data_IF_761046889778
#
_entry.id   IF_761046889778
#
_cell.length_a   1.000
_cell.length_b   1.000
_cell.length_c   1.000
_cell.angle_alpha   90.00
_cell.angle_beta   90.00
_cell.angle_gamma   90.00
#
_symmetry.space_group_name_H-M   'P 1'
#
loop_
_entity.id
_entity.type
_entity.pdbx_description
1 polymer ?
#
# COMPACT_ATOMS: atom_id res chain seq x y z
N UNK A 1 23.93 -3.64 -57.98
CA UNK A 1 24.13 -3.62 -57.00
C UNK A 1 23.55 -2.83 -56.22
N UNK A 2 22.90 -3.41 -54.61
CA UNK A 2 21.71 -2.29 -53.89
C UNK A 2 20.98 -2.97 -53.64
N UNK A 3 20.71 -3.90 -53.10
CA UNK A 3 19.35 -4.51 -52.67
C UNK A 3 19.39 -5.21 -51.12
N UNK A 4 20.69 -5.57 -50.85
CA UNK A 4 21.12 -5.70 -49.81
C UNK A 4 21.19 -5.43 -48.39
N UNK A 5 20.76 -3.70 -48.38
CA UNK A 5 21.47 -2.58 -46.86
C UNK A 5 19.44 -2.83 -46.44
N UNK A 6 18.35 -2.83 -47.68
CA UNK A 6 16.82 -2.66 -46.89
C UNK A 6 16.45 -4.10 -46.31
N UNK A 7 16.89 -5.17 -45.93
CA UNK A 7 16.47 -6.50 -45.55
C UNK A 7 17.04 -6.19 -44.18
N UNK A 8 17.71 -5.80 -43.77
CA UNK A 8 18.52 -6.25 -42.00
C UNK A 8 17.94 -5.06 -41.33
N UNK A 9 17.60 -3.83 -41.50
CA UNK A 9 16.63 -3.02 -41.01
C UNK A 9 15.10 -3.38 -40.72
N UNK A 10 14.35 -4.50 -41.31
CA UNK A 10 13.07 -4.80 -41.32
C UNK A 10 13.06 -5.81 -40.35
N UNK A 11 14.35 -6.57 -40.36
CA UNK A 11 14.77 -7.69 -39.55
C UNK A 11 14.97 -6.95 -37.86
N UNK A 12 15.52 -6.15 -37.61
CA UNK A 12 15.34 -5.36 -36.45
C UNK A 12 14.09 -4.51 -35.71
N UNK A 13 13.25 -4.12 -36.68
CA UNK A 13 12.03 -3.44 -36.15
C UNK A 13 11.03 -4.36 -35.59
N UNK A 14 11.13 -5.80 -36.79
CA UNK A 14 10.06 -7.28 -36.28
C UNK A 14 10.29 -7.66 -35.14
N UNK A 15 11.63 -7.69 -34.51
CA UNK A 15 12.22 -7.88 -33.42
C UNK A 15 11.63 -7.33 -32.54
N UNK A 16 11.92 -6.18 -32.10
CA UNK A 16 11.44 -5.07 -31.77
C UNK A 16 9.62 -4.84 -31.18
N UNK A 17 9.17 -4.61 -31.91
CA UNK A 17 7.58 -4.89 -31.78
C UNK A 17 7.32 -6.45 -31.42
N UNK A 18 7.65 -7.25 -31.76
CA UNK A 18 7.95 -8.74 -30.68
C UNK A 18 7.86 -9.00 -29.11
N UNK A 19 9.39 -8.27 -28.98
CA UNK A 19 9.93 -7.83 -27.70
C UNK A 19 8.82 -6.99 -26.69
N UNK A 20 8.13 -5.88 -27.74
CA UNK A 20 6.90 -5.01 -26.84
C UNK A 20 6.17 -5.82 -26.70
N UNK A 21 5.42 -6.30 -27.52
CA UNK A 21 4.20 -7.41 -27.22
C UNK A 21 4.35 -7.92 -26.11
N UNK A 22 5.71 -9.10 -25.79
CA UNK A 22 6.09 -10.29 -24.75
C UNK A 22 6.01 -9.40 -23.82
N UNK A 23 6.37 -8.35 -23.55
CA UNK A 23 6.37 -7.20 -22.50
C UNK A 23 5.21 -6.95 -21.76
N UNK A 24 4.17 -6.55 -22.94
CA UNK A 24 2.74 -6.37 -22.68
C UNK A 24 1.90 -7.63 -22.07
N UNK A 25 2.31 -8.05 -22.99
CA UNK A 25 1.19 -9.45 -22.31
C UNK A 25 1.92 -10.10 -20.79
N UNK A 26 2.87 -10.44 -20.59
CA UNK A 26 4.12 -10.19 -18.98
C UNK A 26 3.31 -9.20 -18.10
N UNK A 27 3.08 -7.93 -18.37
CA UNK A 27 2.87 -6.96 -18.38
C UNK A 27 1.34 -7.41 -17.41
N UNK A 28 0.91 -7.61 -18.17
CA UNK A 28 -1.01 -7.83 -18.27
C UNK A 28 -1.08 -9.05 -17.14
N UNK A 29 -0.57 -10.15 -17.35
CA UNK A 29 -0.40 -11.46 -16.42
C UNK A 29 0.43 -10.74 -15.26
N UNK A 30 1.28 -10.22 -15.07
CA UNK A 30 1.87 -9.39 -13.73
C UNK A 30 0.34 -8.86 -12.55
N UNK A 31 -0.20 -8.26 -13.61
CA UNK A 31 -1.48 -7.68 -13.19
C UNK A 31 -2.63 -8.91 -12.50
N UNK A 32 -2.62 -9.51 -13.40
CA UNK A 32 -3.90 -10.66 -13.28
C UNK A 32 -3.26 -11.43 -11.76
N UNK A 33 -1.74 -11.54 -11.64
CA UNK A 33 -1.37 -12.47 -10.44
C UNK A 33 -1.70 -11.43 -9.51
N UNK A 34 -1.25 -10.26 -9.17
CA UNK A 34 -1.16 -9.23 -8.20
C UNK A 34 -3.15 -9.58 -7.62
N UNK A 35 -3.67 -9.36 -9.12
CA UNK A 35 -5.44 -9.13 -8.74
C UNK A 35 -5.85 -10.36 -8.20
N UNK A 36 -5.43 -11.58 -7.98
CA UNK A 36 -5.25 -12.43 -7.31
C UNK A 36 -4.49 -12.50 -5.91
N UNK A 37 -3.93 -11.91 -5.79
CA UNK A 37 -3.14 -11.72 -4.27
C UNK A 37 -1.96 -12.74 -4.60
N UNK A 38 -1.82 -12.90 -5.51
CA UNK A 38 -0.48 -14.02 -6.11
C UNK A 38 0.95 -12.77 -5.68
N UNK A 39 1.16 -12.66 -4.61
CA UNK A 39 2.25 -11.40 -4.88
C UNK A 39 3.54 -11.55 -5.82
N UNK A 40 3.90 -13.22 -5.03
CA UNK A 40 5.13 -13.94 -5.19
C UNK A 40 5.15 -13.73 -6.75
N UNK A 41 4.30 -14.38 -7.30
CA UNK A 41 4.68 -14.86 -8.71
C UNK A 41 4.34 -13.71 -9.37
N UNK A 42 4.01 -12.60 -8.80
CA UNK A 42 3.75 -11.26 -9.79
C UNK A 42 4.81 -10.40 -9.88
N UNK A 43 5.36 -10.10 -8.78
CA UNK A 43 7.35 -10.13 -8.44
C UNK A 43 8.22 -10.85 -9.63
N UNK A 44 7.87 -12.08 -9.77
CA UNK A 44 8.57 -13.03 -9.87
C UNK A 44 8.55 -12.71 -11.43
N UNK A 45 7.40 -12.27 -12.08
CA UNK A 45 6.99 -11.85 -13.58
C UNK A 45 7.52 -10.25 -14.00
N UNK A 46 7.60 -9.77 -13.13
CA UNK A 46 8.20 -8.16 -12.81
C UNK A 46 10.00 -8.09 -13.11
N UNK A 47 10.68 -9.10 -12.09
CA UNK A 47 11.95 -9.15 -12.60
C UNK A 47 12.25 -9.62 -13.69
N UNK A 48 11.50 -10.55 -14.30
CA UNK A 48 11.78 -11.29 -15.73
C UNK A 48 11.45 -10.06 -16.73
N UNK A 49 10.15 -8.98 -16.27
CA UNK A 49 9.96 -7.81 -17.33
C UNK A 49 11.55 -6.95 -17.38
N UNK A 50 11.38 -6.78 -15.92
CA UNK A 50 12.71 -5.78 -16.12
C UNK A 50 14.34 -6.20 -16.46
N UNK A 51 14.23 -7.19 -16.00
CA UNK A 51 15.85 -7.79 -17.01
C UNK A 51 15.37 -7.92 -18.67
N UNK A 52 14.11 -8.20 -19.14
CA UNK A 52 14.18 -7.62 -20.87
C UNK A 52 14.35 -6.54 -20.98
N UNK A 53 13.81 -5.68 -20.17
CA UNK A 53 13.68 -3.95 -20.28
C UNK A 53 15.83 -3.99 -20.50
N UNK A 54 16.37 -4.19 -19.20
CA UNK A 54 17.52 -3.91 -19.22
C UNK A 54 18.41 -4.04 -20.54
N UNK A 55 18.12 -5.39 -21.08
CA UNK A 55 18.65 -6.01 -22.19
C UNK A 55 18.43 -5.64 -23.72
N UNK A 56 17.13 -4.72 -23.74
CA UNK A 56 17.01 -3.80 -24.76
C UNK A 56 16.78 -2.38 -24.35
N UNK A 57 17.23 -1.90 -23.83
CA UNK A 57 17.36 -0.14 -23.11
C UNK A 57 16.07 0.32 -23.07
N UNK A 58 14.98 -0.10 -22.67
CA UNK A 58 14.14 0.46 -22.37
C UNK A 58 13.49 1.03 -20.49
N UNK A 59 14.23 2.39 -20.27
CA UNK A 59 14.12 2.30 -18.83
C UNK A 59 12.75 2.42 -18.34
N UNK A 60 11.82 3.31 -19.77
CA UNK A 60 10.56 3.66 -18.42
C UNK A 60 9.97 2.15 -18.28
N UNK A 61 10.13 1.35 -19.02
CA UNK A 61 9.37 -0.16 -18.72
C UNK A 61 10.18 -0.34 -16.95
N UNK A 62 11.63 -0.38 -16.76
CA UNK A 62 11.95 -0.71 -15.64
C UNK A 62 11.69 0.36 -14.56
N UNK A 63 11.16 1.39 -14.66
CA UNK A 63 10.55 2.29 -13.89
C UNK A 63 9.08 1.94 -13.40
N UNK A 64 8.35 2.16 -14.24
CA UNK A 64 7.17 1.16 -14.33
C UNK A 64 6.91 0.07 -13.36
N UNK A 65 8.04 -1.01 -13.50
CA UNK A 65 8.13 -2.31 -13.00
C UNK A 65 8.51 -1.86 -11.17
N UNK A 66 9.32 -1.41 -11.19
CA UNK A 66 9.61 -0.63 -10.00
C UNK A 66 8.55 -0.40 -8.92
N UNK A 67 7.96 0.60 -10.13
CA UNK A 67 6.53 1.49 -8.93
C UNK A 67 5.46 0.11 -8.99
N UNK A 68 5.11 -0.37 -9.56
CA UNK A 68 4.38 -1.69 -9.90
C UNK A 68 4.91 -3.14 -8.11
N UNK A 69 6.23 -2.90 -8.32
CA UNK A 69 6.58 -3.81 -6.91
C UNK A 69 6.45 -2.90 -5.52
N UNK A 70 6.37 -1.51 -5.67
CA UNK A 70 6.32 -1.01 -4.44
C UNK A 70 5.11 -1.07 -4.18
N UNK A 71 3.99 -1.16 -4.97
CA UNK A 71 2.19 -1.23 -4.70
C UNK A 71 2.56 -2.22 -4.24
N UNK A 72 2.73 -3.27 -4.40
CA UNK A 72 2.91 -4.60 -3.71
C UNK A 72 2.85 -4.94 -2.54
N UNK A 73 3.84 -3.93 -1.87
CA UNK A 73 4.86 -3.70 -0.90
C UNK A 73 4.03 -3.31 0.26
N UNK A 74 3.79 -2.46 -0.57
CA UNK A 74 2.11 -1.57 0.05
C UNK A 74 1.28 -2.10 0.15
N UNK A 75 0.25 -3.00 -0.57
CA UNK A 75 -0.56 -3.87 -0.47
C UNK A 75 -0.46 -5.03 0.88
N UNK A 76 0.61 -5.87 0.66
CA UNK A 76 0.84 -6.51 1.41
C UNK A 76 1.26 -6.16 2.89
N UNK A 77 1.76 -5.32 3.12
CA UNK A 77 2.07 -4.57 4.37
C UNK A 77 0.79 -4.28 4.85
N UNK A 78 -0.26 -3.55 4.18
CA UNK A 78 -0.99 -2.82 4.49
C UNK A 78 -2.41 -4.17 5.02
N UNK A 79 -2.32 -5.20 4.26
CA UNK A 79 -3.15 -6.65 4.50
C UNK A 79 -2.62 -7.13 5.54
N UNK A 80 -1.45 -7.69 5.71
CA UNK A 80 -1.19 -8.00 7.86
C UNK A 80 -1.36 -7.33 8.54
N UNK A 81 -0.93 -5.39 8.55
CA UNK A 81 -1.32 -4.27 9.88
C UNK A 81 -2.75 -4.18 10.36
N UNK A 82 -3.77 -4.09 9.21
CA UNK A 82 -4.91 -3.91 8.89
C UNK A 82 -5.93 -4.91 9.74
N UNK A 83 -5.77 -6.14 9.94
CA UNK A 83 -6.47 -6.50 10.54
C UNK A 83 -6.09 -6.27 12.48
N UNK A 84 -4.77 -5.99 12.57
CA UNK A 84 -4.17 -5.65 13.86
C UNK A 84 -4.81 -4.64 14.72
N UNK A 85 -4.29 -3.65 13.34
CA UNK A 85 -4.94 -2.18 13.80
C UNK A 85 -6.46 -2.38 14.30
N UNK A 86 -7.47 -2.60 12.92
CA UNK A 86 -8.82 -2.88 13.07
C UNK A 86 -8.42 -3.55 14.78
N UNK A 87 -8.56 -4.83 15.34
CA UNK A 87 -8.28 -5.41 16.52
C UNK A 87 -7.90 -4.56 17.68
N UNK A 88 -6.87 -3.60 17.61
CA UNK A 88 -6.32 -2.91 18.89
C UNK A 88 -7.68 -1.48 19.00
N UNK A 89 -8.00 -0.69 17.64
CA UNK A 89 -8.93 -0.12 17.45
C UNK A 89 -10.55 -0.30 18.49
N UNK A 90 -10.54 -1.74 17.66
CA UNK A 90 -11.80 -2.26 18.70
C UNK A 90 -11.86 -2.18 20.35
N UNK A 91 -10.48 -2.92 20.50
CA UNK A 91 -10.52 -3.03 22.47
C UNK A 91 -10.23 -1.87 22.55
N UNK A 92 -9.59 -0.50 22.39
CA UNK A 92 -9.72 0.67 22.95
C UNK A 92 -10.90 1.19 23.04
N UNK A 93 -12.07 0.68 21.88
CA UNK A 93 -13.46 1.33 21.86
C UNK A 93 -14.32 0.75 23.12
N UNK A 94 -13.98 -0.22 23.28
CA UNK A 94 -14.62 -1.16 24.33
C UNK A 94 -13.93 -0.78 25.91
N UNK A 95 -12.65 -0.66 25.95
CA UNK A 95 -11.79 0.10 27.17
C UNK A 95 -11.85 1.60 27.36
N UNK A 96 -12.54 2.36 26.24
CA UNK A 96 -12.87 3.55 26.66
C UNK A 96 -13.98 4.01 27.35
N UNK A 97 -15.01 3.47 27.06
CA UNK A 97 -16.45 3.42 27.77
C UNK A 97 -16.31 2.28 29.15
N UNK A 98 -15.21 1.87 29.58
CA UNK A 98 -15.05 2.01 30.84
C UNK A 98 -14.62 2.98 31.49
N UNK A 99 -13.09 3.32 30.83
CA UNK A 99 -12.28 4.58 31.43
C UNK A 99 -13.36 5.44 31.77
N UNK A 100 -13.75 5.92 30.84
CA UNK A 100 -14.92 7.31 30.71
C UNK A 100 -15.97 7.39 31.76
N UNK A 101 -16.21 6.16 32.30
CA UNK A 101 -17.28 5.89 33.54
C UNK A 101 -16.56 6.00 34.59
N UNK A 102 -15.25 5.64 35.01
CA UNK A 102 -14.52 5.94 35.77
C UNK A 102 -13.42 7.35 35.87
N UNK A 103 -13.79 8.10 35.58
CA UNK A 103 -12.81 9.18 35.30
C UNK A 103 -11.43 8.97 34.85
N UNK A 104 -11.21 8.16 34.40
CA UNK A 104 -10.31 7.55 33.69
C UNK A 104 -9.64 7.88 31.79
N UNK A 105 -10.53 9.34 31.91
CA UNK A 105 -10.77 9.65 30.50
C UNK A 105 -9.41 9.96 29.66
N UNK A 106 -8.02 10.59 31.01
CA UNK A 106 -6.26 10.53 30.69
C UNK A 106 -6.14 9.06 30.02
N UNK A 107 -6.69 8.14 31.06
CA UNK A 107 -5.63 6.85 30.22
C UNK A 107 -6.34 6.11 28.83
N UNK A 108 -7.69 6.49 28.80
CA UNK A 108 -8.65 6.62 28.05
C UNK A 108 -7.77 7.60 26.02
N UNK A 109 -7.35 8.41 26.53
CA UNK A 109 -6.52 9.41 25.76
C UNK A 109 -5.46 8.69 25.17
N UNK A 110 -4.55 8.47 26.54
CA UNK A 110 -3.37 7.73 26.12
C UNK A 110 -3.16 6.60 25.40
N UNK A 111 -4.57 5.74 25.15
CA UNK A 111 -4.47 4.65 24.69
C UNK A 111 -4.84 5.22 23.55
N UNK A 112 -5.49 5.78 23.12
CA UNK A 112 -5.56 6.45 21.44
C UNK A 112 -4.64 7.16 20.91
N UNK A 113 -3.57 7.35 21.20
CA UNK A 113 -2.44 8.38 21.38
C UNK A 113 -1.24 7.26 20.85
N UNK A 114 -1.23 6.01 21.95
CA UNK A 114 -0.76 4.77 21.62
C UNK A 114 -0.63 3.81 20.39
N UNK A 115 -2.13 4.31 19.70
CA UNK A 115 -2.99 3.53 18.58
C UNK A 115 -1.96 4.12 17.64
N UNK A 116 -1.91 5.79 17.79
CA UNK A 116 -1.69 6.86 16.60
C UNK A 116 0.29 6.79 16.50
N UNK A 117 0.22 6.56 17.56
CA UNK A 117 2.19 6.44 17.64
C UNK A 117 2.78 5.16 17.01
N UNK A 118 2.23 3.95 17.04
CA UNK A 118 2.07 2.62 16.34
C UNK A 118 1.77 2.13 15.13
N UNK A 119 1.22 2.82 14.61
CA UNK A 119 0.37 2.99 13.08
C UNK A 119 0.19 3.88 12.23
N UNK A 120 -0.05 5.16 12.95
CA UNK A 120 -0.40 6.45 12.22
C UNK A 120 0.13 6.61 11.28
N UNK A 121 1.86 6.37 11.01
CA UNK A 121 2.77 6.39 9.63
C UNK A 121 2.09 5.56 8.41
N UNK A 122 1.63 4.25 8.81
CA UNK A 122 1.15 3.12 8.30
C UNK A 122 0.04 3.34 7.20
N UNK A 123 0.38 2.77 5.38
CA UNK A 123 -0.92 3.40 4.38
C UNK A 123 -1.95 2.56 4.96
N UNK A 124 -3.60 3.60 4.78
CA UNK A 124 -4.67 2.76 4.80
C UNK A 124 -5.15 3.18 6.59
N UNK A 125 -3.98 3.66 7.56
CA UNK A 125 -4.45 3.62 9.00
C UNK A 125 -5.57 4.42 8.52
N UNK A 126 -6.10 5.84 8.33
CA UNK A 126 -6.99 6.41 8.49
C UNK A 126 -8.00 6.38 7.76
N UNK A 127 -7.52 4.90 6.90
CA UNK A 127 -8.94 4.12 6.08
C UNK A 127 -9.56 3.36 7.11
N UNK A 128 -9.21 2.98 8.15
CA UNK A 128 -9.65 1.76 9.34
C UNK A 128 -11.20 2.67 9.94
N UNK A 129 -12.44 1.92 9.53
CA UNK A 129 -13.46 2.60 10.06
C UNK A 129 -13.35 2.73 11.70
N UNK A 130 -12.92 1.31 12.46
CA UNK A 130 -12.56 1.38 14.13
C UNK A 130 -11.41 2.41 14.75
N UNK A 131 -10.85 2.83 13.60
CA UNK A 131 -9.39 3.78 13.47
C UNK A 131 -10.58 5.40 13.50
N UNK A 132 -11.06 5.47 12.70
CA UNK A 132 -12.26 6.69 12.86
C UNK A 132 -12.94 6.89 14.20
N UNK A 133 -13.78 6.00 14.17
CA UNK A 133 -14.45 6.12 15.74
C UNK A 133 -13.75 6.71 16.96
N UNK A 134 -12.64 5.82 17.33
CA UNK A 134 -11.96 5.20 18.01
C UNK A 134 -11.06 7.32 18.20
N UNK A 135 -10.55 7.73 17.38
CA UNK A 135 -9.96 8.80 16.92
C UNK A 135 -11.06 10.03 17.22
N UNK A 136 -12.46 10.06 16.56
CA UNK A 136 -13.47 10.70 17.33
C UNK A 136 -14.17 11.12 18.10
N UNK A 137 -14.06 9.82 18.97
CA UNK A 137 -14.50 9.36 20.21
C UNK A 137 -13.88 10.39 21.03
N UNK A 138 -12.27 10.09 20.97
CA UNK A 138 -11.33 10.91 21.87
C UNK A 138 -11.49 11.79 21.85
N UNK A 139 -11.42 12.80 20.38
CA UNK A 139 -11.36 14.32 20.52
C UNK A 139 -12.50 14.62 21.13
N UNK A 140 -13.37 14.18 21.08
CA UNK A 140 -14.62 15.11 21.88
C UNK A 140 -14.89 15.06 23.06
N UNK A 141 -14.44 13.75 24.05
CA UNK A 141 -14.50 13.57 25.37
C UNK A 141 -13.48 14.39 25.72
N UNK A 142 -12.14 14.23 25.14
CA UNK A 142 -10.83 14.68 25.60
C UNK A 142 -11.15 16.41 25.49
N UNK A 143 -12.12 17.39 24.74
CA UNK A 143 -12.13 18.65 24.78
C UNK A 143 -13.32 18.95 26.25
N UNK A 144 -13.82 18.09 26.03
CA UNK A 144 -14.49 18.53 27.36
C UNK A 144 -14.36 18.26 28.77
N UNK A 145 -13.19 17.40 28.95
CA UNK A 145 -12.44 17.23 29.89
C UNK A 145 -11.54 18.30 30.28
N UNK A 146 -10.94 18.78 29.30
CA UNK A 146 -9.85 20.20 29.13
C UNK A 146 -10.73 21.07 29.81
N UNK A 147 -12.14 21.49 29.21
CA UNK A 147 -13.13 22.99 29.52
C UNK A 147 -13.32 22.57 30.66
N UNK A 148 -13.61 21.44 31.59
CA UNK A 148 -13.90 20.79 33.08
C UNK A 148 -12.67 21.15 33.87
N UNK A 149 -11.44 21.12 33.30
CA UNK A 149 -10.36 21.16 34.37
C UNK A 149 -10.24 22.92 34.13
N UNK A 150 -10.35 23.72 32.98
CA UNK A 150 -10.19 25.03 33.11
C UNK A 150 -11.04 25.44 33.93
N UNK A 151 -12.35 25.25 33.85
CA UNK A 151 -13.51 25.73 34.91
C UNK A 151 -13.42 25.85 36.40
N UNK A 152 -12.26 24.95 36.78
CA UNK A 152 -12.27 24.90 38.31
C UNK A 152 -10.72 25.09 38.58
#
# INVERSE_FOLDING_TARGET
MNNEHLLDKKSGSLGKIEILSNLRDMQGEAQKYRSQENFDEAIILSDKIMRLAVKYELPSVIKDQKEFIKQIAREVEKDYFKPKIKQFAEWILNQYDKLAKSDGIYQAHNLVKSLKESYGELAGFNSIPEVKEVIKKDEKEWLKFKIKRQSL
#
